data_IF_764708907284
#
_entry.id   IF_764708907284
#
_cell.length_a   1.000
_cell.length_b   1.000
_cell.length_c   1.000
_cell.angle_alpha   90.00
_cell.angle_beta   90.00
_cell.angle_gamma   90.00
#
_symmetry.space_group_name_H-M   'P 1'
#
loop_
_entity.id
_entity.type
_entity.pdbx_description
1 polymer ?
#
# COMPACT_ATOMS: atom_id res chain seq x y z
N UNK A 1 44.71 22.96 -16.79
CA UNK A 1 43.43 22.25 -18.33
C UNK A 1 43.25 20.91 -17.62
N UNK A 2 42.17 20.73 -17.40
CA UNK A 2 41.58 18.95 -17.23
C UNK A 2 41.20 19.22 -15.80
N UNK A 3 40.16 18.92 -15.87
CA UNK A 3 39.22 18.37 -14.90
C UNK A 3 39.46 16.94 -15.12
N UNK A 4 39.16 15.21 -13.85
CA UNK A 4 38.23 14.48 -14.09
C UNK A 4 37.97 13.85 -12.96
N UNK A 5 35.79 14.04 -12.49
CA UNK A 5 36.02 13.08 -11.28
C UNK A 5 35.58 11.82 -11.69
N UNK A 6 35.76 10.89 -10.73
CA UNK A 6 34.96 9.48 -10.50
C UNK A 6 35.58 8.31 -10.76
N UNK A 7 35.53 7.69 -9.88
CA UNK A 7 35.12 6.03 -10.18
C UNK A 7 34.77 5.83 -8.57
N UNK A 8 33.48 5.41 -8.42
CA UNK A 8 32.93 4.61 -7.46
C UNK A 8 33.03 3.26 -8.68
N UNK A 9 33.95 1.95 -8.14
CA UNK A 9 33.41 1.06 -8.42
C UNK A 9 34.23 0.06 -6.96
N UNK A 10 33.01 -0.79 -6.44
CA UNK A 10 32.99 -2.43 -6.66
C UNK A 10 31.48 -2.80 -5.37
N UNK A 11 30.31 -3.42 -6.65
CA UNK A 11 29.94 -4.56 -5.90
C UNK A 11 29.22 -4.87 -7.32
N UNK A 12 29.56 -5.24 -8.21
CA UNK A 12 29.04 -6.17 -9.07
C UNK A 12 30.19 -7.32 -9.47
N UNK A 13 29.97 -8.29 -8.90
CA UNK A 13 30.09 -9.78 -8.78
C UNK A 13 29.70 -10.89 -9.54
N UNK A 14 30.45 -11.06 -10.92
CA UNK A 14 29.52 -12.18 -11.19
C UNK A 14 28.37 -12.33 -12.31
N UNK A 15 28.59 -11.81 -13.54
CA UNK A 15 28.06 -12.63 -14.30
C UNK A 15 28.67 -12.94 -15.28
N UNK A 16 29.20 -14.12 -15.39
CA UNK A 16 30.12 -14.60 -16.22
C UNK A 16 29.04 -15.80 -17.32
N UNK A 17 29.32 -15.36 -18.83
CA UNK A 17 28.43 -16.16 -19.48
C UNK A 17 27.41 -15.65 -20.03
N UNK A 18 26.97 -15.50 -21.32
CA UNK A 18 25.28 -15.54 -21.89
C UNK A 18 24.77 -16.47 -21.81
N UNK A 19 23.88 -16.11 -20.50
CA UNK A 19 22.82 -16.94 -20.59
C UNK A 19 21.55 -15.61 -20.55
N UNK A 20 20.80 -16.26 -21.33
CA UNK A 20 19.34 -15.21 -21.20
C UNK A 20 18.97 -15.49 -19.89
N UNK A 21 18.91 -14.10 -18.95
CA UNK A 21 18.51 -14.16 -17.58
C UNK A 21 17.14 -14.25 -17.76
N UNK A 22 16.38 -15.61 -17.36
CA UNK A 22 14.93 -15.93 -17.49
C UNK A 22 14.31 -15.39 -16.43
N UNK A 23 13.71 -14.40 -15.71
CA UNK A 23 13.01 -14.55 -14.58
C UNK A 23 11.73 -15.06 -14.59
N UNK A 24 11.64 -15.80 -13.56
CA UNK A 24 9.97 -16.31 -13.73
C UNK A 24 8.99 -15.14 -12.83
N UNK A 25 8.24 -15.30 -13.47
CA UNK A 25 7.18 -13.95 -12.55
C UNK A 25 5.58 -14.54 -12.98
N UNK A 26 6.04 -15.88 -13.21
CA UNK A 26 4.47 -16.45 -13.39
C UNK A 26 3.14 -16.37 -11.77
N UNK A 27 3.98 -16.17 -10.88
CA UNK A 27 2.80 -15.73 -9.55
C UNK A 27 2.35 -14.70 -9.41
N UNK A 28 2.54 -13.56 -10.02
CA UNK A 28 2.49 -11.88 -9.99
C UNK A 28 1.57 -11.97 -11.21
N UNK A 29 0.77 -10.86 -10.61
CA UNK A 29 -0.40 -10.53 -11.81
C UNK A 29 0.23 -9.63 -12.83
N UNK A 30 0.22 -10.46 -13.76
CA UNK A 30 0.54 -9.48 -15.23
C UNK A 30 0.62 -8.11 -15.19
N UNK A 31 -0.47 -7.49 -14.63
CA UNK A 31 -1.10 -5.61 -14.69
C UNK A 31 0.20 -5.44 -13.42
N UNK A 32 0.03 -5.77 -12.40
CA UNK A 32 0.97 -5.37 -11.60
C UNK A 32 2.82 -5.40 -11.52
N UNK A 33 3.17 -6.29 -12.54
CA UNK A 33 4.47 -6.32 -13.43
C UNK A 33 4.54 -5.75 -14.27
N UNK A 34 3.93 -5.18 -15.24
CA UNK A 34 3.62 -4.35 -16.43
C UNK A 34 3.98 -2.59 -15.38
N UNK A 35 3.05 -2.23 -14.55
CA UNK A 35 3.07 -0.99 -13.87
C UNK A 35 4.38 -1.10 -13.16
N UNK A 36 5.21 -2.03 -12.68
CA UNK A 36 6.15 -1.94 -11.49
C UNK A 36 7.22 -2.11 -12.97
N UNK A 37 7.36 -2.36 -13.92
CA UNK A 37 7.91 -2.13 -15.63
C UNK A 37 8.21 -0.77 -15.53
N UNK A 38 6.57 -0.67 -16.30
CA UNK A 38 7.02 0.75 -16.57
C UNK A 38 7.58 1.98 -15.78
N UNK A 39 7.45 1.66 -14.35
CA UNK A 39 7.88 2.70 -12.96
C UNK A 39 9.13 2.78 -13.13
N UNK A 40 9.75 1.57 -13.70
CA UNK A 40 11.56 0.92 -13.59
C UNK A 40 11.67 1.92 -15.01
N UNK A 41 11.28 2.21 -16.24
CA UNK A 41 11.73 2.91 -17.47
C UNK A 41 10.82 4.58 -17.56
N UNK A 42 10.59 4.74 -16.69
CA UNK A 42 10.02 6.10 -16.26
C UNK A 42 8.63 6.65 -16.99
N UNK A 43 7.95 5.73 -17.37
CA UNK A 43 6.89 5.42 -17.98
C UNK A 43 5.80 5.38 -17.46
N UNK A 44 4.77 6.23 -17.35
CA UNK A 44 3.25 6.34 -17.03
C UNK A 44 2.76 5.15 -16.35
N UNK A 45 2.46 5.34 -15.08
CA UNK A 45 2.01 3.58 -14.70
C UNK A 45 0.60 3.98 -14.49
N UNK A 46 -0.04 2.51 -14.76
CA UNK A 46 -1.56 2.69 -15.19
C UNK A 46 -2.42 2.70 -13.99
N UNK A 47 -2.10 3.20 -12.43
CA UNK A 47 -2.82 3.46 -11.53
C UNK A 47 -3.42 4.31 -11.86
N UNK A 48 -4.53 3.74 -11.73
CA UNK A 48 -5.89 4.13 -11.95
C UNK A 48 -6.39 4.62 -12.89
N UNK A 49 -6.59 4.08 -14.31
CA UNK A 49 -6.39 4.33 -15.43
C UNK A 49 -7.96 2.94 -15.63
N UNK A 50 -9.03 3.43 -15.40
CA UNK A 50 -10.02 2.59 -15.82
C UNK A 50 -10.84 2.31 -17.58
N UNK A 51 -9.53 1.91 -17.84
CA UNK A 51 -9.91 1.43 -19.75
C UNK A 51 -11.02 0.33 -20.23
N UNK A 52 -10.90 0.07 -18.82
CA UNK A 52 -12.27 -1.03 -18.94
C UNK A 52 -12.21 -2.92 -18.80
N UNK A 53 -11.03 -2.85 -19.42
CA UNK A 53 -10.22 -4.49 -20.22
C UNK A 53 -9.86 -5.24 -19.13
N UNK A 54 -9.41 -4.89 -17.72
CA UNK A 54 -8.96 -6.00 -16.44
C UNK A 54 -9.21 -5.31 -14.90
N UNK A 55 -10.68 -5.42 -14.64
CA UNK A 55 -10.79 -4.79 -13.46
C UNK A 55 -10.26 -5.00 -12.18
N UNK A 56 -8.72 -5.08 -11.80
CA UNK A 56 -8.80 -5.11 -10.20
C UNK A 56 -8.74 -4.09 -10.00
N UNK A 57 -9.56 -3.97 -8.12
CA UNK A 57 -10.00 -3.35 -7.23
C UNK A 57 -9.27 -2.21 -7.49
N UNK A 58 -9.06 -0.87 -7.71
CA UNK A 58 -7.75 0.07 -7.42
C UNK A 58 -6.66 -0.22 -5.75
N UNK A 59 -7.84 -0.49 -4.79
CA UNK A 59 -7.21 -0.19 -3.63
C UNK A 59 -6.46 -1.77 -3.51
N UNK A 60 -6.69 -3.18 -4.57
CA UNK A 60 -6.26 -4.47 -4.35
C UNK A 60 -4.85 -4.18 -5.41
N UNK A 61 -5.11 -3.73 -6.29
CA UNK A 61 -4.04 -3.04 -7.25
C UNK A 61 -2.86 -2.40 -6.83
N UNK A 62 -2.87 -1.96 -5.61
CA UNK A 62 -2.33 -0.96 -4.61
C UNK A 62 -1.65 -1.86 -4.18
N UNK A 63 -1.99 -3.10 -3.04
CA UNK A 63 -1.89 -3.55 -1.96
C UNK A 63 -1.26 -4.69 -3.12
N UNK A 64 -0.93 -4.87 -3.83
CA UNK A 64 -0.30 -6.05 -4.89
C UNK A 64 0.68 -5.09 -5.33
N UNK A 65 0.74 -4.01 -5.87
CA UNK A 65 1.87 -3.45 -6.32
C UNK A 65 2.93 -3.04 -5.57
N UNK A 66 2.75 -2.48 -3.95
CA UNK A 66 3.40 -2.31 -2.94
C UNK A 66 3.88 -3.75 -2.58
N UNK A 67 3.55 -5.25 -2.52
CA UNK A 67 3.99 -5.96 -1.97
C UNK A 67 5.24 -7.06 -2.92
N UNK A 68 4.66 -6.20 -4.24
CA UNK A 68 5.88 -6.34 -5.73
C UNK A 68 6.71 -5.84 -5.39
N UNK A 69 6.77 -4.09 -5.50
CA UNK A 69 7.72 -3.08 -5.18
C UNK A 69 8.65 -3.28 -3.77
N UNK A 70 8.16 -3.81 -2.70
CA UNK A 70 8.90 -4.57 -1.50
C UNK A 70 9.64 -5.54 -2.09
N UNK A 71 9.01 -6.32 -2.67
CA UNK A 71 9.68 -7.79 -2.71
C UNK A 71 11.25 -7.28 -4.20
N UNK A 72 11.12 -6.27 -4.88
CA UNK A 72 12.14 -5.66 -5.83
C UNK A 72 12.85 -4.50 -5.37
N UNK A 73 12.62 -4.25 -3.79
CA UNK A 73 13.42 -3.02 -3.19
C UNK A 73 13.12 -1.92 -4.21
N UNK A 74 11.91 -1.74 -4.93
CA UNK A 74 11.90 -0.47 -5.12
C UNK A 74 10.88 0.87 -4.48
N UNK A 75 11.66 1.24 -3.89
CA UNK A 75 11.80 2.04 -2.71
C UNK A 75 10.64 3.57 -3.25
N UNK A 76 11.21 4.07 -4.11
CA UNK A 76 10.31 4.96 -5.07
C UNK A 76 8.73 4.80 -5.77
N UNK A 77 8.77 3.31 -5.68
CA UNK A 77 7.41 2.90 -6.04
C UNK A 77 6.73 2.79 -5.25
N UNK A 78 7.10 2.33 -3.74
CA UNK A 78 6.21 2.43 -3.09
C UNK A 78 5.34 3.47 -2.78
N UNK A 79 6.40 4.96 -2.37
CA UNK A 79 6.42 5.84 -2.17
C UNK A 79 4.85 6.47 -2.99
N UNK A 80 5.03 6.38 -4.38
CA UNK A 80 4.12 6.68 -5.16
C UNK A 80 2.68 5.80 -4.96
N UNK A 81 2.66 4.46 -5.11
CA UNK A 81 1.65 3.58 -4.47
C UNK A 81 0.85 4.20 -3.51
N UNK A 82 1.69 4.22 -2.10
CA UNK A 82 1.20 4.44 -1.42
C UNK A 82 0.05 6.31 -1.18
N UNK A 83 0.90 7.17 -2.17
CA UNK A 83 -0.08 8.16 -2.69
C UNK A 83 -1.19 7.97 -2.77
N UNK A 84 -1.48 7.03 -4.33
CA UNK A 84 -2.52 6.76 -4.95
C UNK A 84 -3.52 6.08 -4.06
N UNK A 85 -3.05 4.94 -3.10
CA UNK A 85 -3.93 4.22 -2.03
C UNK A 85 -4.76 5.17 -1.26
N UNK A 86 -3.61 5.96 -0.83
CA UNK A 86 -4.28 7.11 0.05
C UNK A 86 -5.70 7.64 -0.73
N UNK A 87 -5.38 7.94 -2.17
CA UNK A 87 -6.39 8.76 -2.97
C UNK A 87 -7.81 7.22 -2.86
N UNK A 88 -7.16 6.33 -3.20
CA UNK A 88 -8.82 5.48 -3.50
C UNK A 88 -9.43 4.69 -2.24
N UNK A 89 -8.42 4.89 -1.11
CA UNK A 89 -8.87 4.37 0.37
C UNK A 89 -10.08 5.10 0.74
N UNK A 90 -9.49 6.34 0.49
CA UNK A 90 -11.35 7.26 0.81
C UNK A 90 -12.29 7.53 0.37
N UNK A 91 -12.72 6.82 -0.75
CA UNK A 91 -13.44 6.09 -1.72
C UNK A 91 -14.01 5.05 -1.24
N UNK A 92 -13.50 4.65 -0.34
CA UNK A 92 -13.55 2.90 -0.30
C UNK A 92 -15.29 2.64 0.62
N UNK A 93 -15.62 3.59 1.39
CA UNK A 93 -17.07 3.92 2.04
C UNK A 93 -17.58 4.50 1.49
N UNK A 94 -17.27 5.56 0.11
CA UNK A 94 -18.32 5.88 -0.72
C UNK A 94 -19.25 5.37 -1.31
N UNK A 95 -19.08 3.65 -1.42
CA UNK A 95 -20.07 2.78 -2.18
C UNK A 95 -21.11 2.54 -1.52
N UNK A 96 -22.57 1.98 -1.87
CA UNK A 96 -23.58 1.37 -1.95
C UNK A 96 -23.22 -0.19 -1.61
N UNK A 97 -21.87 -0.69 -1.97
CA UNK A 97 -21.65 -2.20 -2.38
C UNK A 97 -20.61 -2.28 -1.33
N UNK A 98 -21.33 -3.38 0.09
CA UNK A 98 -20.69 -3.77 0.97
C UNK A 98 -20.00 -4.76 0.35
N UNK A 99 -20.27 -6.11 -0.03
CA UNK A 99 -19.28 -6.63 -0.54
C UNK A 99 -17.84 -6.24 -1.43
N UNK A 100 -17.79 -5.52 -1.75
CA UNK A 100 -16.53 -5.02 -2.29
C UNK A 100 -15.28 -4.04 -1.09
N UNK A 101 -16.10 -3.39 0.00
CA UNK A 101 -15.27 -2.84 1.28
C UNK A 101 -14.65 -4.31 2.27
N UNK A 102 -15.78 -5.52 2.49
CA UNK A 102 -15.52 -6.30 2.75
C UNK A 102 -14.49 -7.17 1.67
N UNK A 103 -14.53 -7.08 0.90
CA UNK A 103 -13.65 -8.32 -0.35
C UNK A 103 -12.28 -7.48 -0.11
N UNK A 104 -11.80 -6.21 -0.21
CA UNK A 104 -10.62 -5.00 -0.24
C UNK A 104 -10.30 -5.76 1.20
N UNK A 105 -11.18 -5.36 2.18
CA UNK A 105 -10.45 -5.09 3.70
C UNK A 105 -10.02 -6.76 4.32
N UNK A 106 -10.73 -7.87 4.04
CA UNK A 106 -10.22 -9.28 3.63
C UNK A 106 -9.06 -9.50 2.81
N UNK A 107 -8.67 -9.10 1.66
CA UNK A 107 -7.45 -8.84 0.90
C UNK A 107 -6.37 -8.00 1.48
N UNK A 108 -6.67 -7.26 2.13
CA UNK A 108 -5.80 -6.47 2.95
C UNK A 108 -4.84 -7.34 4.19
N UNK A 109 -6.26 -8.04 4.91
CA UNK A 109 -5.59 -8.95 6.23
C UNK A 109 -4.84 -10.27 5.69
N UNK A 110 -5.29 -10.97 4.57
CA UNK A 110 -5.19 -12.32 4.05
C UNK A 110 -4.20 -12.25 3.37
N UNK A 111 -3.50 -10.98 3.05
CA UNK A 111 -2.47 -10.67 2.14
C UNK A 111 -1.17 -10.59 3.16
N UNK A 112 0.46 -11.47 2.54
CA UNK A 112 1.22 -11.47 3.80
C UNK A 112 1.50 -10.82 4.66
N UNK A 113 2.19 -10.36 5.35
CA UNK A 113 2.53 -9.32 6.24
C UNK A 113 4.00 -8.66 5.26
N UNK A 114 3.89 -7.73 5.11
CA UNK A 114 5.54 -6.98 5.08
C UNK A 114 5.58 -5.61 5.93
N UNK A 115 6.69 -4.84 5.76
CA UNK A 115 6.41 -3.68 6.12
C UNK A 115 5.61 -2.61 5.49
N UNK A 116 5.81 -2.63 4.30
CA UNK A 116 5.01 -1.34 3.60
C UNK A 116 3.78 -1.45 3.32
N UNK A 117 3.22 -3.12 3.56
CA UNK A 117 1.93 -3.23 4.00
C UNK A 117 1.34 -2.83 5.16
N UNK A 118 1.61 -2.87 6.25
CA UNK A 118 1.41 -2.44 7.49
C UNK A 118 1.77 -1.01 7.37
N UNK A 119 2.41 -0.46 6.53
CA UNK A 119 2.11 1.19 6.14
C UNK A 119 1.01 1.67 5.70
N UNK A 120 -0.14 0.88 4.59
CA UNK A 120 -1.36 0.83 4.14
C UNK A 120 -1.93 0.47 4.91
N UNK A 121 -2.16 -0.64 5.81
CA UNK A 121 -3.11 -0.69 6.88
C UNK A 121 -3.16 0.36 7.52
N UNK A 122 -1.70 0.94 8.42
CA UNK A 122 -2.21 2.47 9.26
C UNK A 122 -2.45 3.37 8.47
N UNK A 123 -2.59 3.53 7.07
CA UNK A 123 -3.14 4.62 6.36
C UNK A 123 -4.55 4.45 6.24
N UNK A 124 -5.58 3.59 6.23
CA UNK A 124 -6.21 3.13 6.21
C UNK A 124 -7.20 3.57 7.64
N UNK A 125 -6.00 2.87 8.38
CA UNK A 125 -7.43 3.40 9.80
C UNK A 125 -6.90 4.04 9.97
N UNK A 126 -6.51 5.27 9.96
CA UNK A 126 -6.39 6.66 10.43
C UNK A 126 -7.45 7.40 10.01
N UNK A 127 -7.30 7.00 8.57
CA UNK A 127 -8.66 7.51 7.32
C UNK A 127 -9.84 7.32 8.34
N UNK A 128 -9.69 6.00 8.58
CA UNK A 128 -11.79 5.50 8.85
C UNK A 128 -11.46 5.90 10.43
N UNK A 129 -10.52 6.62 11.25
CA UNK A 129 -10.67 6.84 12.86
C UNK A 129 -10.93 8.42 12.45
N UNK A 130 -10.35 9.60 11.66
CA UNK A 130 -10.99 10.68 11.18
C UNK A 130 -12.55 10.80 10.72
N UNK A 131 -13.17 9.89 10.01
CA UNK A 131 -14.27 9.76 9.57
C UNK A 131 -15.29 8.73 10.47
N UNK A 132 -14.49 8.13 11.82
CA UNK A 132 -14.78 7.18 12.30
C UNK A 132 -16.92 7.72 12.67
N UNK A 133 -16.98 8.71 13.53
CA UNK A 133 -18.67 9.02 13.15
C UNK A 133 -19.75 8.82 12.22
N UNK A 134 -18.95 9.26 10.93
CA UNK A 134 -19.49 9.26 9.78
C UNK A 134 -19.86 7.90 9.76
N UNK A 135 -18.81 7.64 9.38
CA UNK A 135 -18.59 5.82 9.12
C UNK A 135 -19.49 5.10 9.91
N UNK A 136 -19.66 5.09 11.21
CA UNK A 136 -20.57 4.22 12.46
C UNK A 136 -22.21 4.35 11.62
N UNK A 137 -22.47 5.39 10.73
CA UNK A 137 -23.78 5.31 10.53
C UNK A 137 -23.66 4.79 9.29
N UNK A 138 -22.98 3.84 8.49
CA UNK A 138 -22.77 3.52 7.32
C UNK A 138 -23.13 2.05 7.81
N UNK A 139 -23.80 1.45 7.37
CA UNK A 139 -24.28 -0.04 7.45
C UNK A 139 -22.77 -1.19 7.12
N UNK A 140 -22.69 -0.77 5.87
CA UNK A 140 -21.14 -1.37 4.84
C UNK A 140 -19.94 -1.43 5.85
N UNK A 141 -19.78 -0.29 6.31
CA UNK A 141 -18.75 0.13 7.41
C UNK A 141 -18.90 -0.97 9.07
N UNK A 142 -20.48 -0.89 9.52
CA UNK A 142 -20.64 -1.75 10.31
C UNK A 142 -20.55 -3.15 10.36
N UNK A 143 -20.73 -3.68 9.11
CA UNK A 143 -20.63 -4.43 8.07
C UNK A 143 -19.56 -5.21 8.52
N UNK A 144 -18.23 -4.89 8.23
CA UNK A 144 -16.58 -4.88 7.72
C UNK A 144 -16.52 -5.42 9.17
N UNK A 145 -16.66 -4.61 9.97
CA UNK A 145 -16.24 -4.47 11.72
C UNK A 145 -16.70 -5.84 12.17
N UNK A 146 -17.99 -6.08 12.12
CA UNK A 146 -18.25 -7.14 12.53
C UNK A 146 -18.14 -8.18 12.05
N UNK A 147 -17.29 -8.79 10.62
CA UNK A 147 -17.17 -9.87 10.15
C UNK A 147 -15.44 -10.26 9.81
N UNK A 148 -14.82 -8.69 10.25
CA UNK A 148 -13.61 -8.85 10.16
C UNK A 148 -12.85 -8.25 11.69
N UNK A 149 -12.80 -9.40 12.60
CA UNK A 149 -12.36 -8.82 13.91
C UNK A 149 -11.03 -8.36 13.98
N UNK A 150 -9.90 -8.83 13.02
CA UNK A 150 -9.01 -8.52 13.23
C UNK A 150 -8.84 -6.84 12.77
N UNK A 151 -9.47 -6.32 11.90
CA UNK A 151 -9.51 -5.12 11.61
C UNK A 151 -9.87 -3.99 12.60
N UNK A 152 -11.38 -4.76 13.58
CA UNK A 152 -12.02 -3.87 14.41
C UNK A 152 -11.28 -3.64 15.36
N UNK A 153 -10.35 -4.74 15.96
CA UNK A 153 -9.20 -4.72 16.92
C UNK A 153 -8.23 -3.74 16.71
N UNK A 154 -7.43 -4.02 15.41
CA UNK A 154 -6.62 -2.94 14.58
C UNK A 154 -6.82 -1.29 14.87
N UNK A 155 -8.29 -1.49 14.15
CA UNK A 155 -8.92 -0.06 14.62
C UNK A 155 -8.74 0.66 16.15
N UNK A 156 -8.79 -0.20 16.87
CA UNK A 156 -9.03 0.14 18.36
C UNK A 156 -7.76 0.31 18.80
N UNK A 157 -6.66 -0.20 18.68
CA UNK A 157 -5.04 -0.03 18.88
C UNK A 157 -4.38 1.13 18.30
N UNK A 158 -4.48 2.11 17.37
CA UNK A 158 -4.44 3.21 16.70
C UNK A 158 -5.11 3.77 17.24
N UNK A 159 -6.56 3.29 17.73
CA UNK A 159 -6.99 4.97 18.01
C UNK A 159 -6.54 4.74 19.58
N UNK A 160 -6.36 3.85 20.42
CA UNK A 160 -5.70 4.07 22.19
C UNK A 160 -4.42 4.32 21.67
N UNK A 161 -3.56 4.36 20.50
CA UNK A 161 -2.31 5.07 20.39
C UNK A 161 -2.19 6.57 20.18
N UNK A 162 -3.61 6.84 19.49
CA UNK A 162 -3.95 8.92 19.34
C UNK A 162 -3.92 8.85 20.48
N UNK A 163 -4.72 8.54 21.36
CA UNK A 163 -4.86 8.88 22.59
C UNK A 163 -3.95 9.06 23.31
N UNK A 164 -2.67 7.84 23.38
CA UNK A 164 -1.98 7.94 24.05
C UNK A 164 -0.89 9.05 24.13
N UNK A 165 -0.88 9.55 22.37
CA UNK A 165 -0.05 10.77 21.89
C UNK A 165 -0.32 11.73 22.23
N UNK A 166 -1.60 12.63 22.43
CA UNK A 166 -2.47 13.45 23.15
C UNK A 166 -1.73 13.81 24.47
N UNK A 167 -2.64 12.59 24.85
CA UNK A 167 -2.29 12.92 26.66
C UNK A 167 -0.82 12.83 27.16
N UNK A 168 0.53 12.63 26.01
CA UNK A 168 1.61 13.06 26.14
C UNK A 168 2.27 14.46 26.06
N UNK A 169 1.34 14.88 25.06
CA UNK A 169 1.61 16.39 24.78
C UNK A 169 1.17 17.19 25.62
N UNK A 170 -0.37 17.17 26.14
CA UNK A 170 -0.65 17.93 26.99
C UNK A 170 -0.24 17.72 28.66
N UNK A 171 0.41 17.16 28.95
CA UNK A 171 1.39 17.53 29.90
C UNK A 171 2.25 18.29 30.30
N UNK A 172 2.13 19.50 31.30
CA UNK A 172 3.23 20.77 31.48
C UNK A 172 4.43 19.31 32.00
N UNK A 173 5.82 20.16 31.34
CA UNK A 173 7.10 19.39 31.54
C UNK A 173 7.58 20.53 32.96
N UNK A 174 7.07 19.87 34.12
CA UNK A 174 7.89 20.47 34.67
C UNK A 174 8.95 19.82 35.46
N UNK A 175 10.02 20.95 34.57
CA UNK A 175 11.02 21.03 34.94
C UNK A 175 11.60 21.62 36.60
#
# INVERSE_FOLDING_TARGET
MALNESQRHVHSSNILGTSVAHMDLTPEDPDVVEAALRFIYDVEMPIGNNDGTGITNPIIFCIRLTTLAETWGLVDLVVSVRAAFMGFSRCLWDGKNESVSTAVIRFLYDTPYTKELASLKRIMLEDCLDRLPALMEQAVFVQVVKELPDFAVDLLKVRAGRENLTLKMELPVWN
#
